data_IF_474989380218
#
_entry.id   IF_474989380218
#
_cell.length_a   1.000
_cell.length_b   1.000
_cell.length_c   1.000
_cell.angle_alpha   90.00
_cell.angle_beta   90.00
_cell.angle_gamma   90.00
#
_symmetry.space_group_name_H-M   'P 1'
#
loop_
_entity.id
_entity.type
_entity.pdbx_description
1 polymer ?
#
# COMPACT_ATOMS: atom_id res chain seq x y z
N UNK A 1 -17.79 4.47 17.61
CA UNK A 1 -16.66 3.48 17.12
C UNK A 1 -15.49 4.73 17.15
N UNK A 2 -15.09 5.03 18.63
CA UNK A 2 -14.08 5.90 19.03
C UNK A 2 -14.20 5.75 20.21
N UNK A 3 -13.70 4.82 20.68
CA UNK A 3 -12.86 4.72 21.95
C UNK A 3 -11.68 3.74 22.74
N UNK A 4 -11.22 4.27 21.63
CA UNK A 4 -9.32 3.75 22.24
C UNK A 4 -7.97 4.41 22.50
N UNK A 5 -8.47 5.72 21.82
CA UNK A 5 -7.21 6.88 22.20
C UNK A 5 -7.63 8.19 21.82
N UNK A 6 -8.78 8.51 23.13
CA UNK A 6 -8.77 9.67 23.69
C UNK A 6 -9.39 10.55 22.12
N UNK A 7 -9.79 10.30 21.22
CA UNK A 7 -10.28 10.52 20.04
C UNK A 7 -9.24 11.46 18.88
N UNK A 8 -7.77 11.21 19.02
CA UNK A 8 -7.01 11.27 18.04
C UNK A 8 -6.91 10.00 16.60
N UNK A 9 -6.61 10.34 15.60
CA UNK A 9 -6.91 9.68 14.61
C UNK A 9 -5.52 8.57 13.93
N UNK A 10 -4.54 8.78 14.76
CA UNK A 10 -3.76 7.58 14.82
C UNK A 10 -3.44 7.02 15.41
N UNK A 11 -2.97 5.56 15.40
CA UNK A 11 -3.40 4.10 15.87
C UNK A 11 -2.55 3.44 15.74
N UNK A 12 -2.54 2.09 16.35
CA UNK A 12 -0.98 1.20 15.86
C UNK A 12 -1.70 -0.02 15.11
N UNK A 13 -2.34 0.18 14.05
CA UNK A 13 -3.08 -0.27 12.74
C UNK A 13 -2.88 0.13 11.83
N UNK A 14 -1.81 0.53 10.96
CA UNK A 14 -1.34 1.01 10.02
C UNK A 14 -2.53 0.67 8.81
N UNK A 15 -3.22 -0.17 8.35
CA UNK A 15 -3.72 -0.94 7.89
C UNK A 15 -5.44 -0.04 7.78
N UNK A 16 -6.12 0.31 9.09
CA UNK A 16 -6.83 1.17 9.29
C UNK A 16 -6.98 2.42 9.65
N UNK A 17 -5.50 2.86 9.77
CA UNK A 17 -5.26 4.26 9.03
C UNK A 17 -5.29 4.75 8.05
N UNK A 18 -4.86 3.82 6.36
CA UNK A 18 -4.69 3.71 5.34
C UNK A 18 -5.87 4.21 5.08
N UNK A 19 -7.11 3.49 5.19
CA UNK A 19 -8.11 2.83 4.82
C UNK A 19 -9.05 4.84 5.16
N UNK A 20 -8.77 4.87 6.45
CA UNK A 20 -8.96 6.21 6.80
C UNK A 20 -8.36 7.63 6.44
N UNK A 21 -7.47 7.32 5.88
CA UNK A 21 -6.37 8.33 5.44
C UNK A 21 -7.44 9.08 3.88
N UNK A 22 -7.63 7.41 2.94
CA UNK A 22 -8.13 7.86 1.85
C UNK A 22 -9.99 8.27 1.83
N UNK A 23 -10.39 7.61 3.03
CA UNK A 23 -11.95 8.01 3.39
C UNK A 23 -12.30 9.53 3.94
N UNK A 24 -10.96 10.11 3.93
CA UNK A 24 -10.64 11.36 3.93
C UNK A 24 -10.40 12.30 2.60
N UNK A 25 -9.09 11.87 2.33
CA UNK A 25 -8.79 12.14 0.69
C UNK A 25 -10.78 12.15 0.08
N UNK A 26 -11.22 11.44 0.00
CA UNK A 26 -12.47 11.48 -1.32
C UNK A 26 -13.39 12.24 -0.17
N UNK A 27 -13.88 12.21 0.94
CA UNK A 27 -14.62 12.77 1.50
C UNK A 27 -13.92 14.59 0.71
N UNK A 28 -12.81 14.72 0.91
CA UNK A 28 -12.37 16.33 0.32
C UNK A 28 -12.56 16.42 -1.08
N UNK A 29 -12.45 15.39 -2.12
CA UNK A 29 -12.89 15.55 -3.47
C UNK A 29 -14.00 15.94 -3.40
N UNK A 30 -15.34 14.98 -2.68
CA UNK A 30 -16.29 15.36 -2.83
C UNK A 30 -17.06 16.69 -2.32
N UNK A 31 -16.34 17.41 -1.51
CA UNK A 31 -16.79 18.34 -1.21
C UNK A 31 -16.16 19.35 -0.71
N UNK A 32 -15.06 19.35 -1.17
CA UNK A 32 -13.92 20.69 -1.48
C UNK A 32 -13.26 21.28 0.22
N UNK A 33 -13.85 20.80 1.15
CA UNK A 33 -13.84 20.91 2.31
C UNK A 33 -12.25 20.84 3.04
N UNK A 34 -11.47 21.48 3.50
CA UNK A 34 -10.09 21.22 3.82
C UNK A 34 -9.88 20.42 5.40
N UNK A 35 -10.91 20.66 5.89
CA UNK A 35 -10.07 19.95 7.15
C UNK A 35 -10.33 18.10 6.91
N UNK A 36 -10.79 17.76 5.76
CA UNK A 36 -10.57 16.51 5.41
C UNK A 36 -9.63 16.05 4.47
N UNK A 37 -8.79 17.10 3.46
CA UNK A 37 -7.54 17.02 3.21
C UNK A 37 -6.30 16.87 4.58
N UNK A 38 -6.63 17.76 5.41
CA UNK A 38 -5.67 17.86 6.77
C UNK A 38 -5.77 16.72 7.51
N UNK A 39 -6.99 15.81 7.50
CA UNK A 39 -6.82 14.27 8.14
C UNK A 39 -6.13 13.35 7.46
N UNK A 40 -6.19 13.85 6.15
CA UNK A 40 -5.95 12.65 5.42
C UNK A 40 -4.60 12.75 5.47
N UNK A 41 -3.77 13.88 5.23
CA UNK A 41 -2.61 14.45 5.74
C UNK A 41 -1.94 13.98 6.96
N UNK A 42 -2.31 14.26 8.03
CA UNK A 42 -1.88 14.02 9.00
C UNK A 42 -2.05 12.30 8.89
N UNK A 43 -2.62 11.16 8.90
CA UNK A 43 -2.97 10.06 8.60
C UNK A 43 -1.75 9.60 7.89
N UNK A 44 -1.45 10.54 7.17
CA UNK A 44 -0.24 10.05 6.19
C UNK A 44 0.89 10.06 6.84
N UNK A 45 1.37 11.19 7.68
CA UNK A 45 2.82 11.73 8.01
C UNK A 45 2.80 10.27 9.18
N UNK A 46 1.19 10.02 10.04
CA UNK A 46 2.00 9.13 10.96
C UNK A 46 1.85 7.41 10.48
N UNK A 47 1.37 6.99 9.16
CA UNK A 47 1.57 6.06 8.63
C UNK A 47 3.38 5.90 8.05
N UNK A 48 3.73 7.03 7.78
CA UNK A 48 5.47 7.04 6.77
C UNK A 48 6.10 6.74 8.27
N UNK A 49 5.40 7.04 9.73
CA UNK A 49 6.98 6.30 10.57
C UNK A 49 6.94 5.06 11.20
N UNK A 50 5.55 4.00 10.42
CA UNK A 50 5.35 2.63 10.68
C UNK A 50 5.61 2.03 9.93
N UNK A 51 6.44 2.68 8.18
CA UNK A 51 7.18 2.09 7.18
C UNK A 51 8.59 1.96 7.78
N UNK A 52 8.79 0.27 6.87
CA UNK A 52 10.42 0.29 7.47
C UNK A 52 10.77 -0.52 5.80
N UNK A 53 12.36 -0.80 5.69
CA UNK A 53 12.43 -0.87 4.15
C UNK A 53 12.06 -2.47 4.51
N UNK A 54 11.82 -3.37 5.05
CA UNK A 54 11.80 -4.52 5.65
C UNK A 54 10.65 -5.15 5.45
N UNK A 55 9.27 -4.45 5.26
CA UNK A 55 7.88 -5.43 4.63
C UNK A 55 7.17 -4.64 4.48
N UNK A 56 7.23 -3.15 3.47
CA UNK A 56 6.81 -2.57 2.58
C UNK A 56 5.22 -1.50 3.68
N UNK A 57 5.31 -1.55 5.13
CA UNK A 57 4.29 -1.17 5.78
C UNK A 57 3.77 -2.22 6.29
N UNK A 58 3.16 -2.87 5.32
CA UNK A 58 2.26 -3.95 5.74
C UNK A 58 2.80 -5.26 6.59
N UNK A 59 2.76 -5.42 7.60
CA UNK A 59 3.25 -6.82 8.70
C UNK A 59 2.75 -7.91 7.90
N UNK A 60 3.41 -9.60 8.31
CA UNK A 60 2.88 -10.69 7.63
C UNK A 60 1.46 -10.96 8.44
N UNK A 61 0.40 -10.30 7.95
CA UNK A 61 -0.95 -10.34 8.43
C UNK A 61 -1.32 -11.96 7.88
N UNK A 62 -0.60 -13.16 7.65
CA UNK A 62 -0.56 -14.29 7.18
C UNK A 62 -1.60 -14.60 6.22
N UNK A 63 -2.43 -15.62 6.53
CA UNK A 63 -3.09 -16.39 4.47
C UNK A 63 -4.71 -15.68 4.91
N UNK A 64 -5.08 -16.13 3.99
CA UNK A 64 -6.42 -15.83 4.30
C UNK A 64 -6.61 -14.16 3.71
N UNK A 65 -8.29 -13.82 4.28
CA UNK A 65 -8.18 -11.96 4.75
C UNK A 65 -7.31 -11.00 4.68
N UNK A 66 -5.93 -11.97 5.67
CA UNK A 66 -4.62 -10.94 5.48
C UNK A 66 -4.22 -10.61 4.28
N UNK A 67 -4.46 -11.86 3.46
CA UNK A 67 -3.60 -11.47 2.31
C UNK A 67 -4.02 -10.73 1.74
N UNK A 68 -5.28 -10.04 1.38
CA UNK A 68 -5.58 -8.64 0.43
C UNK A 68 -5.36 -7.54 1.22
N UNK A 69 -4.90 -7.45 2.25
CA UNK A 69 -4.75 -5.88 2.95
C UNK A 69 -3.77 -5.04 2.41
N UNK A 70 -2.53 -6.02 1.99
CA UNK A 70 -1.38 -5.32 1.09
C UNK A 70 -1.78 -4.92 -0.22
N UNK A 71 -2.83 -5.52 -0.75
CA UNK A 71 -3.26 -5.19 -2.18
C UNK A 71 -4.18 -3.94 -2.13
N UNK A 72 -5.11 -3.66 -0.59
CA UNK A 72 -5.75 -2.37 -0.10
C UNK A 72 -4.89 -1.27 -0.18
N UNK A 73 -3.89 -1.43 0.72
CA UNK A 73 -3.12 -0.70 0.81
C UNK A 73 -2.21 0.29 -0.44
N UNK A 74 -1.55 -1.06 -1.49
CA UNK A 74 -1.10 -0.73 -2.71
C UNK A 74 -1.59 0.30 -3.39
N UNK A 75 -3.48 0.08 -3.66
CA UNK A 75 -4.17 0.67 -4.59
C UNK A 75 -3.86 1.92 -3.94
N UNK A 76 -4.25 2.39 -2.57
CA UNK A 76 -4.57 3.59 -1.74
C UNK A 76 -3.45 4.65 -1.61
N UNK A 77 -2.27 4.20 -1.34
CA UNK A 77 -0.47 4.60 -1.27
C UNK A 77 -0.13 4.96 -3.22
N UNK A 78 -0.77 4.31 -4.17
CA UNK A 78 -0.67 4.72 -5.42
C UNK A 78 -1.50 6.22 -6.29
N UNK A 79 -3.10 6.07 -5.37
CA UNK A 79 -4.06 6.81 -5.47
C UNK A 79 -3.36 8.17 -5.03
N UNK A 80 -2.52 7.78 -3.49
CA UNK A 80 -1.92 9.17 -3.09
C UNK A 80 -0.80 9.96 -3.81
N UNK A 81 0.24 9.06 -4.25
CA UNK A 81 0.95 9.40 -5.27
C UNK A 81 0.55 10.22 -6.12
N UNK A 82 0.00 10.00 -7.04
CA UNK A 82 -0.86 10.86 -8.22
C UNK A 82 -1.21 11.82 -7.88
N UNK A 83 -2.23 12.08 -6.63
CA UNK A 83 -2.96 13.45 -6.55
C UNK A 83 -1.96 14.33 -5.61
N UNK A 84 -1.07 14.02 -5.13
CA UNK A 84 -0.07 15.02 -3.97
C UNK A 84 1.25 14.85 -4.56
N UNK A 85 0.92 15.32 -5.71
CA UNK A 85 2.48 15.90 -7.05
C UNK A 85 3.29 16.55 -5.66
N UNK A 86 4.39 15.31 -5.78
CA UNK A 86 5.95 15.69 -5.67
C UNK A 86 6.37 14.79 -3.98
N UNK A 87 5.67 13.56 -4.10
CA UNK A 87 6.37 12.70 -2.74
C UNK A 87 7.02 11.57 -3.33
N UNK A 88 8.09 11.64 -3.57
CA UNK A 88 9.46 10.63 -4.07
C UNK A 88 9.02 9.62 -3.25
N UNK A 89 8.62 9.62 -1.65
CA UNK A 89 8.60 8.60 -1.21
C UNK A 89 7.72 7.49 -1.03
N UNK A 90 6.47 7.67 -1.82
CA UNK A 90 5.64 6.78 -1.78
C UNK A 90 5.18 6.74 -3.07
N UNK A 91 6.18 6.66 -4.11
CA UNK A 91 6.52 5.88 -5.33
C UNK A 91 8.05 4.78 -5.29
N UNK A 92 8.61 5.71 -4.50
CA UNK A 92 9.80 5.06 -4.57
C UNK A 92 9.76 3.38 -3.67
N UNK A 93 8.67 3.64 -2.87
CA UNK A 93 8.18 2.69 -1.84
C UNK A 93 7.21 1.45 -2.43
N UNK A 94 6.45 2.11 -3.78
CA UNK A 94 6.04 1.24 -4.49
C UNK A 94 6.60 0.53 -5.16
N UNK A 95 7.38 1.66 -6.00
CA UNK A 95 8.72 0.48 -7.00
C UNK A 95 9.79 -0.29 -6.06
N UNK A 96 10.41 -0.12 -5.16
CA UNK A 96 10.42 -1.14 -4.23
C UNK A 96 10.43 -2.27 -3.76
N UNK A 97 8.86 -1.96 -3.36
CA UNK A 97 8.16 -3.12 -2.97
C UNK A 97 7.82 -4.28 -4.74
N UNK A 98 7.66 -3.88 -5.61
CA UNK A 98 7.42 -4.45 -7.00
C UNK A 98 8.32 -4.98 -7.64
N UNK A 99 9.44 -4.15 -7.52
CA UNK A 99 11.17 -5.56 -7.19
C UNK A 99 11.46 -6.39 -6.56
N UNK A 100 10.82 -6.29 -5.55
CA UNK A 100 11.24 -7.45 -4.46
C UNK A 100 9.72 -8.50 -4.78
N UNK A 101 8.53 -8.04 -5.03
CA UNK A 101 7.48 -9.16 -5.19
C UNK A 101 8.12 -9.96 -6.58
N UNK A 102 8.52 -9.20 -7.77
CA UNK A 102 8.80 -9.62 -9.14
C UNK A 102 10.16 -10.64 -8.37
N UNK A 103 11.47 -10.29 -7.92
CA UNK A 103 12.34 -10.98 -7.97
C UNK A 103 12.37 -12.05 -7.07
N UNK A 104 12.04 -11.68 -6.02
CA UNK A 104 12.28 -12.57 -4.49
C UNK A 104 10.98 -13.40 -4.49
N UNK A 105 9.58 -13.01 -5.01
CA UNK A 105 8.44 -13.77 -4.23
C UNK A 105 7.71 -14.07 -5.41
N UNK A 106 8.18 -14.47 -6.54
CA UNK A 106 7.20 -14.87 -7.71
C UNK A 106 7.93 -16.80 -7.62
N UNK A 107 6.82 -17.45 -7.37
CA UNK A 107 7.08 -18.80 -7.98
C UNK A 107 6.51 -18.70 -9.55
N UNK A 108 7.67 -18.80 -10.45
CA UNK A 108 7.74 -18.99 -11.93
C UNK A 108 7.19 -20.27 -12.47
N UNK A 109 7.13 -21.83 -11.29
CA UNK A 109 6.16 -22.76 -11.60
C UNK A 109 4.90 -22.43 -11.65
N UNK A 110 4.90 -22.27 -10.37
CA UNK A 110 3.44 -22.10 -10.55
C UNK A 110 2.06 -20.79 -10.66
N UNK A 111 2.87 -19.58 -10.86
CA UNK A 111 2.94 -18.08 -11.29
C UNK A 111 1.81 -17.62 -10.16
N UNK A 112 2.49 -17.78 -9.07
CA UNK A 112 1.60 -17.15 -7.71
C UNK A 112 2.76 -16.28 -7.14
N UNK A 113 2.71 -15.49 -6.40
CA UNK A 113 3.01 -14.44 -5.72
C UNK A 113 3.00 -15.12 -4.49
N UNK A 114 4.02 -14.19 -2.89
CA UNK A 114 4.20 -14.94 -1.66
C UNK A 114 3.54 -13.94 -1.10
N UNK A 115 3.00 -14.51 0.01
CA UNK A 115 2.37 -13.11 1.33
C UNK A 115 3.13 -12.16 1.61
N UNK A 116 4.58 -13.07 1.86
CA UNK A 116 5.67 -12.52 2.31
C UNK A 116 6.86 -11.84 0.53
N UNK A 117 6.80 -10.84 0.02
CA UNK A 117 7.35 -9.99 -0.83
C UNK A 117 9.11 -10.11 -1.01
N UNK A 118 9.77 -10.92 0.39
CA UNK A 118 11.57 -11.34 -0.13
C UNK A 118 11.22 -12.72 -0.30
N UNK A 119 10.29 -13.56 -0.07
CA UNK A 119 11.02 -14.85 -0.37
C UNK A 119 9.85 -15.58 -1.00
N UNK A 120 10.31 -16.62 -1.61
CA UNK A 120 9.27 -17.64 -2.64
C UNK A 120 8.32 -18.36 -1.32
N UNK A 121 7.51 -18.41 -1.99
CA UNK A 121 6.42 -19.50 -1.54
C UNK A 121 6.57 -20.39 -1.08
N UNK A 122 6.63 -21.23 0.18
CA UNK A 122 6.75 -22.72 0.68
C UNK A 122 5.76 -23.42 0.74
N UNK A 123 4.62 -22.79 0.68
CA UNK A 123 3.31 -23.19 1.03
C UNK A 123 2.31 -22.68 -0.35
N UNK A 124 0.98 -23.19 -0.22
CA UNK A 124 -0.31 -22.95 -1.11
C UNK A 124 -0.33 -21.54 -1.06
N UNK A 125 -0.74 -20.42 -1.89
CA UNK A 125 -0.80 -19.24 -2.01
C UNK A 125 -2.67 -19.23 -2.24
N UNK A 126 -2.86 -18.24 -1.23
CA UNK A 126 -4.79 -18.02 -1.28
C UNK A 126 -4.60 -16.60 -2.75
N UNK A 127 -6.11 -16.67 -2.99
CA UNK A 127 -6.65 -15.39 -4.30
C UNK A 127 -6.34 -14.41 -3.34
N UNK A 128 -6.85 -14.01 -1.90
CA UNK A 128 -6.22 -12.49 -1.87
C UNK A 128 -5.07 -12.38 -1.72
N UNK A 129 -3.66 -13.27 -1.44
CA UNK A 129 -2.90 -13.03 -1.81
C UNK A 129 -1.81 -12.41 -2.90
N UNK A 130 -2.71 -13.66 -3.73
CA UNK A 130 -2.38 -13.41 -5.27
C UNK A 130 -2.71 -11.96 -5.89
N UNK A 131 -4.15 -11.37 -5.36
CA UNK A 131 -4.53 -10.32 -5.76
C UNK A 131 -3.57 -9.25 -5.26
N UNK A 132 -3.17 -9.36 -4.13
CA UNK A 132 -2.01 -8.38 -3.90
C UNK A 132 -1.52 -7.72 -4.32
N UNK A 133 -0.54 -8.82 -4.96
CA UNK A 133 0.23 -8.73 -5.96
C UNK A 133 0.62 -8.56 -7.48
N UNK A 134 -0.81 -8.73 -7.71
CA UNK A 134 -1.61 -8.11 -8.92
C UNK A 134 -1.66 -7.07 -8.65
N UNK A 135 -2.10 -6.21 -7.64
CA UNK A 135 -2.20 -4.93 -7.35
C UNK A 135 -1.11 -3.69 -7.63
N UNK A 136 -0.07 -3.96 -6.73
CA UNK A 136 0.89 -3.67 -6.88
C UNK A 136 1.14 -3.43 -8.56
N UNK A 137 1.89 -4.51 -9.23
CA UNK A 137 2.24 -4.47 -10.28
C UNK A 137 1.09 -3.71 -11.23
N UNK A 138 0.00 -3.88 -10.96
CA UNK A 138 -0.95 -2.81 -12.05
C UNK A 138 -0.98 -1.05 -11.35
N UNK A 139 -0.70 -1.15 -9.83
CA UNK A 139 -0.69 0.39 -9.73
C UNK A 139 0.69 1.11 -10.40
N UNK A 140 1.90 0.09 -9.68
CA UNK A 140 3.20 0.56 -10.96
C UNK A 140 3.03 0.86 -12.27
N UNK A 141 2.56 -0.04 -12.86
CA UNK A 141 2.18 0.33 -13.93
C UNK A 141 1.63 1.58 -14.39
N UNK A 142 0.55 2.06 -13.74
CA UNK A 142 -0.51 2.78 -14.42
C UNK A 142 1.13 4.10 -13.80
N UNK A 143 1.68 4.24 -12.80
CA UNK A 143 2.09 5.47 -12.37
C UNK A 143 2.85 5.67 -13.63
N UNK A 144 3.79 4.18 -14.06
CA UNK A 144 4.48 4.73 -15.21
C UNK A 144 4.02 5.21 -16.08
N UNK A 145 2.96 4.42 -16.62
CA UNK A 145 2.22 5.20 -17.82
C UNK A 145 2.08 6.96 -17.89
N UNK A 146 1.95 7.15 -16.46
CA UNK A 146 1.52 8.37 -16.08
C UNK A 146 2.86 9.50 -16.09
N UNK A 147 4.25 8.82 -16.23
CA UNK A 147 5.78 9.48 -16.01
C UNK A 147 5.57 9.86 -14.72
N UNK A 148 5.19 9.38 -13.75
CA UNK A 148 5.15 10.00 -12.36
C UNK A 148 6.28 8.79 -12.18
N UNK A 149 6.62 7.81 -12.41
CA UNK A 149 7.76 6.81 -11.68
C UNK A 149 8.46 6.15 -12.92
N UNK A 150 9.94 5.61 -12.79
CA UNK A 150 10.28 5.22 -14.16
C UNK A 150 11.24 3.51 -13.39
N UNK A 151 10.74 2.46 -13.95
CA UNK A 151 11.19 1.69 -13.13
C UNK A 151 12.67 1.15 -13.91
N UNK A 152 14.07 0.82 -13.29
CA UNK A 152 15.20 0.06 -14.19
C UNK A 152 14.96 -1.28 -14.89
N UNK A 153 13.60 -1.66 -14.23
CA UNK A 153 13.47 -3.32 -15.25
C UNK A 153 13.49 -3.53 -16.06
N UNK A 154 14.16 -3.25 -17.50
CA UNK A 154 13.89 -4.39 -18.48
C UNK A 154 14.28 -5.69 -18.61
#
# INVERSE_FOLDING_TARGET
>A
MLKRKGGAFPNELYDDMEWMAIAWLRAYEATGIVRFKEAALLLWEDIQTGWNNHMGGASHEGDGDGGLFKGILVRYLAELALEASGRSEAEELLLSNANSLWSLARDMERNVFHTDWSSLPSERVTLSTQLSGIMLLERVAALEAGGVVVSQTA
#
